data_IF_273066027458
#
_entry.id   IF_273066027458
#
_cell.length_a   1.000
_cell.length_b   1.000
_cell.length_c   1.000
_cell.angle_alpha   90.00
_cell.angle_beta   90.00
_cell.angle_gamma   90.00
#
_symmetry.space_group_name_H-M   'P 1'
#
loop_
_entity.id
_entity.type
_entity.pdbx_description
1 polymer ?
#
# COMPACT_ATOMS: atom_id res chain seq x y z
N UNK A 1 12.49 -50.37 -13.24
CA UNK A 1 12.91 -49.45 -12.49
C UNK A 1 11.84 -48.31 -12.17
N UNK A 2 12.17 -48.30 -10.87
CA UNK A 2 11.35 -46.79 -10.20
C UNK A 2 11.69 -46.07 -10.66
N UNK A 3 10.85 -44.92 -11.37
CA UNK A 3 10.66 -43.85 -11.90
C UNK A 3 10.63 -42.78 -10.37
N UNK A 4 11.66 -42.32 -9.91
CA UNK A 4 12.33 -41.11 -9.62
C UNK A 4 10.76 -40.06 -9.85
N UNK A 5 9.84 -39.88 -8.95
CA UNK A 5 8.87 -38.67 -9.22
C UNK A 5 9.83 -37.27 -8.30
N UNK A 6 10.03 -36.40 -9.50
CA UNK A 6 10.96 -35.68 -8.61
C UNK A 6 10.33 -34.98 -8.03
N UNK A 7 10.55 -34.76 -6.64
CA UNK A 7 9.63 -33.65 -6.01
C UNK A 7 9.23 -32.17 -6.42
N UNK A 8 8.69 -31.92 -7.03
CA UNK A 8 8.92 -30.47 -7.20
C UNK A 8 9.39 -29.63 -6.12
N UNK A 9 10.14 -28.63 -5.60
CA UNK A 9 10.39 -28.13 -4.56
C UNK A 9 9.73 -27.14 -4.50
N UNK A 10 8.85 -27.63 -3.14
CA UNK A 10 7.70 -27.21 -2.19
C UNK A 10 8.55 -25.58 -2.02
N UNK A 11 8.35 -24.73 -1.97
CA UNK A 11 8.81 -23.66 -1.78
C UNK A 11 8.39 -23.09 -0.32
N UNK A 12 9.62 -24.26 0.29
CA UNK A 12 10.07 -24.10 1.68
C UNK A 12 10.99 -22.65 1.56
N UNK A 13 10.27 -21.53 1.24
CA UNK A 13 11.03 -20.10 1.89
C UNK A 13 10.30 -20.37 3.64
N UNK A 14 11.05 -20.28 4.82
CA UNK A 14 10.89 -20.18 5.63
C UNK A 14 10.40 -19.06 6.42
N UNK A 15 9.24 -18.74 6.84
CA UNK A 15 8.97 -17.47 6.86
C UNK A 15 9.92 -16.62 6.92
N UNK A 16 10.21 -15.62 6.09
CA UNK A 16 10.79 -14.46 5.93
C UNK A 16 11.09 -13.37 7.38
N UNK A 17 12.24 -13.76 8.36
CA UNK A 17 12.17 -12.64 9.53
C UNK A 17 11.85 -11.57 8.91
N UNK A 18 11.23 -10.94 10.20
CA UNK A 18 10.91 -9.39 9.97
C UNK A 18 11.37 -8.60 10.01
N UNK A 19 13.16 -8.29 9.88
CA UNK A 19 13.94 -8.18 9.87
C UNK A 19 14.34 -7.53 8.56
N UNK A 20 14.08 -9.08 7.32
CA UNK A 20 13.91 -8.53 6.17
C UNK A 20 12.88 -7.70 5.36
N UNK A 21 12.15 -7.14 5.90
CA UNK A 21 10.91 -5.93 5.72
C UNK A 21 11.63 -4.36 5.98
N UNK A 22 12.44 -4.45 7.28
CA UNK A 22 12.99 -3.00 7.08
C UNK A 22 14.26 -2.97 6.25
N UNK A 23 14.83 -3.82 6.24
CA UNK A 23 15.86 -3.72 5.26
C UNK A 23 15.60 -3.55 3.77
N UNK A 24 14.45 -4.08 3.78
CA UNK A 24 13.73 -3.80 2.26
C UNK A 24 13.04 -2.43 2.01
N UNK A 25 12.48 -2.03 3.12
CA UNK A 25 12.24 -0.47 2.97
C UNK A 25 13.48 0.33 3.26
N UNK A 26 14.20 -0.09 4.16
CA UNK A 26 15.00 1.02 3.97
C UNK A 26 16.40 1.39 3.22
N UNK A 27 15.97 0.32 1.83
CA UNK A 27 16.62 -0.19 0.49
C UNK A 27 15.50 1.14 -0.25
N UNK A 28 14.65 1.16 -0.01
CA UNK A 28 13.83 2.18 -1.24
C UNK A 28 13.29 3.34 -0.69
N UNK A 29 13.98 3.82 0.79
CA UNK A 29 14.08 5.11 0.97
C UNK A 29 14.94 5.82 -0.06
N UNK A 30 16.33 5.64 -0.55
CA UNK A 30 17.07 6.36 -1.34
C UNK A 30 16.36 6.44 -2.74
N UNK A 31 15.75 5.85 -3.11
CA UNK A 31 14.67 5.67 -4.23
C UNK A 31 14.01 7.26 -4.43
N UNK A 32 13.13 7.08 -3.22
CA UNK A 32 12.09 8.19 -2.71
C UNK A 32 12.44 9.43 -2.50
N UNK A 33 13.55 9.44 -1.80
CA UNK A 33 14.85 10.71 -1.62
C UNK A 33 15.29 11.30 -3.13
N UNK A 34 15.63 10.42 -3.88
CA UNK A 34 15.99 11.24 -5.07
C UNK A 34 14.86 12.29 -5.49
N UNK A 35 13.68 12.18 -5.59
CA UNK A 35 12.26 12.94 -5.66
C UNK A 35 12.44 13.98 -4.64
N UNK A 36 13.21 14.10 -3.83
CA UNK A 36 12.83 15.07 -2.83
C UNK A 36 12.07 16.18 -3.01
N UNK A 37 11.77 16.95 -3.65
CA UNK A 37 11.30 18.31 -4.23
C UNK A 37 9.87 18.01 -4.63
N UNK A 38 9.53 16.82 -5.53
CA UNK A 38 8.06 16.57 -5.44
C UNK A 38 7.47 15.80 -4.55
N UNK A 39 8.17 15.16 -3.26
CA UNK A 39 7.96 14.16 -2.33
C UNK A 39 7.60 15.44 -1.15
N UNK A 40 8.54 16.63 -1.12
CA UNK A 40 8.34 17.81 -0.60
C UNK A 40 6.83 18.56 -0.96
N UNK A 41 6.80 18.87 -2.55
CA UNK A 41 5.59 19.24 -2.82
C UNK A 41 4.36 18.65 -2.81
N UNK A 42 4.18 17.49 -2.66
CA UNK A 42 3.19 16.84 -2.78
C UNK A 42 2.57 16.39 -0.87
N UNK A 43 3.71 16.68 -0.06
CA UNK A 43 3.90 17.14 1.15
C UNK A 43 2.91 18.13 1.48
N UNK A 44 3.49 19.24 1.01
CA UNK A 44 2.86 20.65 1.04
C UNK A 44 1.81 21.01 0.71
N UNK A 45 1.14 20.20 -0.02
CA UNK A 45 -0.27 19.71 -0.83
C UNK A 45 -1.37 19.20 0.28
N UNK A 46 -0.32 17.92 0.82
CA UNK A 46 -1.04 17.71 2.17
C UNK A 46 -1.77 18.53 3.30
N UNK A 47 -0.28 19.00 3.45
CA UNK A 47 -0.53 19.79 4.86
C UNK A 47 -1.32 21.31 4.40
N UNK A 48 -1.49 21.63 3.05
CA UNK A 48 -2.36 22.85 2.58
C UNK A 48 -3.52 22.16 2.50
N UNK A 49 -4.19 21.12 2.49
CA UNK A 49 -5.54 20.24 2.01
C UNK A 49 -5.84 20.41 4.10
N UNK A 50 -5.01 20.29 4.99
CA UNK A 50 -5.43 19.78 6.27
C UNK A 50 -5.39 21.38 7.17
N UNK A 51 -4.65 22.51 6.03
CA UNK A 51 -4.95 23.70 6.89
C UNK A 51 -6.20 24.04 6.43
N UNK A 52 -6.19 24.22 4.85
CA UNK A 52 -7.85 24.44 4.47
C UNK A 52 -8.81 23.53 5.10
N UNK A 53 -8.64 22.40 5.53
CA UNK A 53 -9.98 21.69 6.59
C UNK A 53 -9.90 22.31 7.97
N UNK A 54 -9.35 23.63 8.55
CA UNK A 54 -9.22 24.25 9.52
C UNK A 54 -9.28 25.27 9.53
N UNK A 55 -9.03 25.84 8.15
CA UNK A 55 -8.76 27.67 7.69
C UNK A 55 -10.37 26.95 7.51
N UNK A 56 -10.92 26.50 6.62
CA UNK A 56 -12.36 26.82 5.89
C UNK A 56 -13.53 27.02 7.05
N UNK A 57 -13.58 26.31 8.02
CA UNK A 57 -14.53 26.78 9.55
C UNK A 57 -14.32 27.86 10.10
N UNK A 58 -12.79 28.29 10.00
CA UNK A 58 -12.29 30.11 10.89
C UNK A 58 -13.25 30.61 10.27
N UNK A 59 -13.10 30.77 9.03
CA UNK A 59 -13.36 32.25 7.76
C UNK A 59 -14.82 32.12 8.08
N UNK A 60 -15.50 30.83 7.88
CA UNK A 60 -16.87 31.01 7.99
C UNK A 60 -17.11 31.26 9.47
N UNK A 61 -16.69 31.11 10.72
CA UNK A 61 -16.92 31.29 11.82
C UNK A 61 -17.22 33.09 11.64
N UNK A 62 -16.23 33.77 11.16
CA UNK A 62 -15.74 35.30 11.25
C UNK A 62 -16.94 36.17 10.24
N UNK A 63 -17.50 35.09 9.49
CA UNK A 63 -18.49 35.39 8.38
C UNK A 63 -19.97 35.54 9.58
N UNK A 64 -20.11 33.92 10.33
CA UNK A 64 -21.18 34.69 11.00
C UNK A 64 -21.61 35.17 12.50
N UNK A 65 -20.26 35.41 13.29
CA UNK A 65 -20.35 36.56 13.79
C UNK A 65 -20.68 37.67 13.65
N UNK A 66 -20.38 38.32 12.45
CA UNK A 66 -20.37 39.89 11.55
C UNK A 66 -22.11 40.17 11.29
N UNK A 67 -22.55 38.64 11.58
CA UNK A 67 -24.24 39.22 11.17
C UNK A 67 -24.82 39.54 12.23
N UNK A 68 -26.11 39.96 12.26
CA UNK A 68 -26.84 40.01 13.27
C UNK A 68 -27.80 39.13 13.40
N UNK A 69 -28.51 38.73 15.10
CA UNK A 69 -29.26 37.60 15.53
C UNK A 69 -30.74 37.47 14.65
N UNK A 70 -31.14 37.91 13.76
CA UNK A 70 -32.22 38.30 12.95
C UNK A 70 -31.97 37.86 11.69
N UNK A 71 -30.36 38.09 11.11
CA UNK A 71 -30.12 37.64 9.76
C UNK A 71 -29.63 36.18 10.03
N UNK A 72 -28.96 35.89 10.68
CA UNK A 72 -28.29 34.67 11.55
C UNK A 72 -29.56 33.46 11.18
N UNK A 73 -30.65 33.72 11.73
CA UNK A 73 -31.61 33.03 11.88
C UNK A 73 -32.32 32.35 10.41
N UNK A 74 -32.37 33.23 9.15
CA UNK A 74 -32.77 33.14 7.79
C UNK A 74 -31.38 33.03 7.10
N UNK A 75 -29.95 33.43 7.48
CA UNK A 75 -28.85 33.13 6.65
C UNK A 75 -28.39 31.53 7.15
N UNK A 76 -28.18 31.24 8.42
CA UNK A 76 -27.45 30.17 8.99
C UNK A 76 -27.74 28.78 8.37
N UNK A 77 -28.92 28.52 7.66
CA UNK A 77 -29.28 27.55 7.04
C UNK A 77 -28.57 27.43 5.84
N UNK A 78 -28.53 28.48 4.89
CA UNK A 78 -27.75 28.36 3.73
C UNK A 78 -26.48 28.43 3.88
N UNK A 79 -25.95 29.03 4.87
CA UNK A 79 -24.51 29.48 4.87
C UNK A 79 -23.89 28.26 5.81
N UNK A 80 -24.39 27.18 6.11
CA UNK A 80 -24.19 26.30 6.90
C UNK A 80 -24.31 24.88 5.66
N UNK A 81 -24.80 25.06 4.70
CA UNK A 81 -24.88 24.63 3.34
C UNK A 81 -23.77 24.79 2.76
N UNK A 82 -23.25 26.00 2.71
CA UNK A 82 -22.20 26.09 1.50
C UNK A 82 -20.95 26.25 2.05
N UNK A 83 -20.89 26.22 3.83
CA UNK A 83 -19.52 25.60 4.65
C UNK A 83 -19.33 24.29 4.22
N UNK A 84 -20.17 23.45 4.43
CA UNK A 84 -20.39 21.94 3.89
C UNK A 84 -19.62 21.52 2.79
N UNK A 85 -20.88 22.51 1.70
CA UNK A 85 -20.03 22.31 0.21
C UNK A 85 -18.58 22.47 0.25
N UNK A 86 -18.26 23.87 0.65
CA UNK A 86 -16.78 24.71 0.81
C UNK A 86 -15.98 23.60 1.25
N UNK A 87 -16.08 22.92 2.63
CA UNK A 87 -15.22 21.82 3.11
C UNK A 87 -15.23 21.00 2.18
N UNK A 88 -16.48 20.09 1.75
CA UNK A 88 -15.89 18.90 1.10
C UNK A 88 -15.51 19.30 -0.01
N UNK A 89 -15.78 20.35 -0.93
CA UNK A 89 -14.98 20.55 -1.99
C UNK A 89 -13.59 20.64 -2.11
N UNK A 90 -13.48 21.69 -0.75
CA UNK A 90 -11.97 21.72 -0.09
C UNK A 90 -10.89 20.50 0.00
N UNK A 91 -12.10 19.31 0.58
CA UNK A 91 -10.99 18.14 1.27
C UNK A 91 -10.74 17.40 -0.64
N UNK A 92 -12.08 17.28 -1.18
CA UNK A 92 -11.54 16.45 -2.56
C UNK A 92 -10.66 17.25 -3.24
N UNK A 93 -10.82 18.15 -3.70
CA UNK A 93 -9.90 18.96 -4.27
C UNK A 93 -8.25 18.99 -3.84
N UNK A 94 -7.65 19.18 -2.83
CA UNK A 94 -6.36 19.06 -2.51
C UNK A 94 -6.23 17.02 -2.12
N UNK A 95 -7.24 16.28 -2.22
CA UNK A 95 -7.04 14.93 -2.21
C UNK A 95 -6.34 14.78 -3.63
N UNK A 96 -7.24 15.38 -4.53
CA UNK A 96 -7.06 14.72 -5.53
C UNK A 96 -5.91 15.52 -6.51
N UNK A 97 -5.66 16.81 -6.42
CA UNK A 97 -4.37 17.48 -6.56
C UNK A 97 -3.01 16.84 -5.79
N UNK A 98 -2.97 15.96 -4.77
CA UNK A 98 -2.04 15.09 -4.33
C UNK A 98 -1.75 13.78 -5.03
N UNK A 99 -3.43 13.43 -5.36
CA UNK A 99 -3.12 11.81 -5.88
C UNK A 99 -2.25 12.44 -7.27
N UNK A 100 -2.63 13.68 -8.07
CA UNK A 100 -1.69 13.56 -9.52
C UNK A 100 -0.33 13.93 -9.34
N UNK A 101 0.00 14.73 -7.61
CA UNK A 101 1.53 14.92 -7.96
C UNK A 101 2.46 13.20 -7.53
N UNK A 102 1.41 12.57 -7.01
CA UNK A 102 1.89 11.34 -6.57
C UNK A 102 2.23 10.59 -7.64
N UNK A 103 1.08 10.55 -8.65
CA UNK A 103 0.78 9.64 -9.77
C UNK A 103 2.63 9.75 -10.64
N UNK A 104 2.65 11.04 -10.68
CA UNK A 104 3.57 11.28 -11.73
C UNK A 104 5.04 10.73 -11.22
N UNK A 105 5.47 11.06 -9.84
CA UNK A 105 6.46 10.37 -9.20
C UNK A 105 6.68 9.13 -9.25
N UNK A 106 5.42 8.34 -8.93
CA UNK A 106 4.97 6.65 -9.02
C UNK A 106 5.40 5.94 -9.93
N UNK A 107 4.86 6.98 -10.90
CA UNK A 107 5.20 6.05 -12.55
C UNK A 107 6.44 6.35 -13.34
N UNK A 108 7.31 6.99 -12.77
CA UNK A 108 8.60 7.61 -12.86
C UNK A 108 9.34 6.88 -12.21
N UNK A 109 9.26 6.34 -10.58
CA UNK A 109 9.89 5.72 -9.94
C UNK A 109 9.81 4.12 -10.03
N UNK A 110 8.26 3.46 -10.81
CA UNK A 110 8.34 2.65 -11.81
C UNK A 110 8.98 2.17 -12.59
N UNK A 111 9.10 3.19 -13.92
CA UNK A 111 9.36 2.99 -14.93
C UNK A 111 10.72 3.18 -14.58
N UNK A 112 11.65 3.84 -13.81
CA UNK A 112 13.32 3.44 -13.78
C UNK A 112 13.82 2.07 -12.84
N UNK A 113 12.38 1.33 -12.02
CA UNK A 113 12.88 0.26 -11.57
C UNK A 113 12.81 -0.71 -12.16
N UNK A 114 12.15 -0.76 -13.46
CA UNK A 114 11.49 -1.86 -14.72
C UNK A 114 12.50 -1.53 -15.68
N UNK A 115 13.61 -0.60 -16.15
CA UNK A 115 14.30 -0.40 -16.70
C UNK A 115 15.29 -0.63 -16.36
N UNK A 116 16.12 -0.94 -15.00
CA UNK A 116 17.15 -1.02 -14.12
C UNK A 116 17.18 -2.61 -14.40
N UNK A 117 15.84 -3.04 -13.74
CA UNK A 117 15.39 -5.00 -14.06
C UNK A 117 15.92 -5.32 -14.92
N UNK A 118 15.47 -4.95 -16.20
CA UNK A 118 15.68 -5.08 -17.70
C UNK A 118 16.93 -4.71 -17.99
N UNK A 119 17.64 -3.99 -17.87
CA UNK A 119 19.00 -3.97 -18.23
C UNK A 119 19.99 -4.65 -17.71
N UNK A 120 19.68 -4.98 -16.25
CA UNK A 120 20.39 -6.06 -15.18
C UNK A 120 19.97 -7.73 -16.18
N UNK A 121 19.02 -8.09 -16.58
CA UNK A 121 18.25 -9.03 -17.28
C UNK A 121 19.31 -9.28 -18.28
N UNK A 122 19.33 -8.05 -19.56
CA UNK A 122 19.87 -8.56 -20.67
C UNK A 122 21.78 -8.36 -19.98
N UNK A 123 22.09 -8.03 -19.22
CA UNK A 123 23.46 -7.80 -18.96
C UNK A 123 24.18 -9.46 -18.50
N UNK A 124 22.87 -10.51 -17.93
CA UNK A 124 23.53 -11.22 -17.67
C UNK A 124 24.33 -12.25 -18.51
N UNK A 125 25.07 -13.34 -18.21
CA UNK A 125 25.99 -14.21 -19.23
C UNK A 125 24.57 -14.79 -20.40
N UNK A 126 25.31 -15.56 -21.20
CA UNK A 126 24.75 -16.28 -21.80
C UNK A 126 24.45 -17.78 -21.34
N UNK A 127 24.89 -18.10 -20.71
CA UNK A 127 25.28 -19.24 -19.32
C UNK A 127 23.82 -18.98 -18.59
N UNK A 128 23.68 -18.41 -18.09
CA UNK A 128 22.46 -17.63 -17.82
C UNK A 128 21.30 -17.88 -18.34
N UNK A 129 21.33 -17.06 -19.50
CA UNK A 129 20.01 -17.24 -20.26
C UNK A 129 19.90 -18.57 -21.10
N UNK A 130 20.83 -19.87 -21.42
CA UNK A 130 20.54 -20.71 -21.62
C UNK A 130 20.52 -22.09 -20.70
N UNK A 131 21.10 -21.63 -19.75
CA UNK A 131 20.81 -22.90 -18.48
C UNK A 131 19.19 -22.73 -17.66
N UNK A 132 18.57 -21.85 -17.74
CA UNK A 132 17.13 -21.87 -17.04
C UNK A 132 16.27 -21.01 -17.90
N UNK A 133 14.99 -22.35 -17.69
CA UNK A 133 13.74 -21.77 -18.16
C UNK A 133 13.56 -20.85 -18.52
N UNK A 134 13.74 -20.04 -19.51
CA UNK A 134 13.61 -18.56 -19.47
C UNK A 134 12.03 -17.83 -19.29
N UNK A 135 10.95 -18.88 -19.24
CA UNK A 135 9.66 -18.60 -18.80
C UNK A 135 9.67 -18.10 -17.18
N UNK A 136 10.47 -18.67 -16.67
CA UNK A 136 10.05 -18.84 -15.12
C UNK A 136 11.04 -17.61 -14.13
N UNK A 137 12.44 -17.64 -15.14
CA UNK A 137 13.38 -16.54 -14.39
C UNK A 137 12.20 -14.54 -14.80
N UNK A 138 11.75 -14.72 -16.01
CA UNK A 138 11.47 -13.91 -16.44
C UNK A 138 9.68 -13.40 -15.80
N UNK A 139 8.97 -14.58 -15.07
CA UNK A 139 8.04 -14.30 -14.11
C UNK A 139 8.18 -14.49 -12.60
N UNK A 140 9.50 -14.49 -12.33
CA UNK A 140 9.84 -14.05 -11.29
C UNK A 140 10.42 -12.67 -11.27
N UNK A 141 10.85 -12.11 -12.44
CA UNK A 141 11.04 -11.05 -12.22
C UNK A 141 10.20 -10.20 -12.28
N UNK A 142 9.31 -10.39 -13.24
CA UNK A 142 8.31 -9.53 -13.68
C UNK A 142 7.30 -9.09 -12.41
N UNK A 143 6.73 -10.65 -11.85
CA UNK A 143 6.10 -10.47 -10.07
C UNK A 143 6.91 -9.13 -9.37
N UNK A 144 8.29 -9.44 -9.32
CA UNK A 144 9.39 -8.92 -8.18
C UNK A 144 9.13 -7.61 -9.25
N UNK A 145 8.97 -7.31 -10.00
CA UNK A 145 8.73 -5.20 -10.50
C UNK A 145 7.97 -5.19 -10.14
N UNK A 146 6.48 -5.97 -10.55
CA UNK A 146 5.00 -5.30 -9.92
C UNK A 146 5.17 -5.33 -8.36
N UNK A 147 5.88 -6.08 -7.66
CA UNK A 147 5.70 -5.97 -6.15
C UNK A 147 6.52 -4.83 -5.73
N UNK A 148 7.10 -4.87 -6.49
CA UNK A 148 8.47 -3.36 -6.04
C UNK A 148 7.45 -2.18 -6.08
N UNK A 149 6.82 -2.21 -7.29
CA UNK A 149 5.61 -1.34 -7.84
C UNK A 149 4.46 -0.72 -6.49
N UNK A 150 4.09 -2.21 -6.50
CA UNK A 150 2.84 -2.16 -5.90
C UNK A 150 3.44 -1.70 -4.41
N UNK A 151 4.51 -1.80 -3.68
CA UNK A 151 5.03 -1.38 -2.28
C UNK A 151 5.41 0.47 -2.45
N UNK A 152 5.76 0.99 -3.79
CA UNK A 152 6.06 1.97 -3.79
C UNK A 152 4.88 2.90 -4.04
N UNK A 153 3.95 2.55 -4.44
CA UNK A 153 2.83 2.65 -5.03
C UNK A 153 2.11 2.97 -3.01
N UNK A 154 1.92 1.99 -3.06
CA UNK A 154 1.11 1.81 -1.00
C UNK A 154 1.70 2.57 0.08
N UNK A 155 3.09 2.63 -0.21
CA UNK A 155 4.21 4.05 0.90
C UNK A 155 3.29 5.20 0.43
N UNK A 156 3.68 5.74 -0.97
CA UNK A 156 3.35 7.18 -1.35
C UNK A 156 2.00 7.55 -1.04
N UNK A 157 0.46 6.42 -0.99
CA UNK A 157 -0.70 6.71 -1.57
C UNK A 157 -1.04 6.62 -0.05
N UNK A 158 -0.71 5.97 0.60
CA UNK A 158 -0.92 5.09 2.02
C UNK A 158 -0.12 5.38 3.55
N UNK A 159 0.75 5.01 3.72
CA UNK A 159 1.53 4.86 4.75
C UNK A 159 2.18 6.27 5.08
N UNK A 160 2.83 6.81 4.23
CA UNK A 160 2.76 8.30 4.34
C UNK A 160 2.41 9.27 4.57
N UNK A 161 1.30 10.01 3.85
CA UNK A 161 0.21 10.37 4.48
C UNK A 161 -0.55 10.14 5.77
N UNK A 162 -1.00 8.82 6.15
CA UNK A 162 -1.30 8.26 7.04
C UNK A 162 -0.80 9.15 8.10
N UNK A 163 0.96 8.51 8.29
CA UNK A 163 2.15 9.00 8.81
C UNK A 163 2.02 10.50 9.25
N UNK A 164 2.12 11.17 8.68
CA UNK A 164 1.57 13.08 8.63
C UNK A 164 0.23 13.05 9.27
N UNK A 165 -0.83 12.60 9.10
CA UNK A 165 -1.82 12.66 9.59
C UNK A 165 -2.23 12.65 11.28
N UNK A 166 -1.60 11.13 11.77
CA UNK A 166 -1.25 10.61 12.63
C UNK A 166 -0.61 11.89 13.56
N UNK A 167 0.44 12.39 13.01
CA UNK A 167 1.78 13.26 13.49
C UNK A 167 0.89 14.84 13.62
N UNK A 168 0.00 15.13 12.83
CA UNK A 168 -0.46 16.10 13.10
C UNK A 168 -1.89 16.01 14.07
N UNK A 169 -2.12 14.71 14.08
CA UNK A 169 -4.00 14.97 15.06
C UNK A 169 -2.87 15.30 16.27
N UNK A 170 -1.99 14.39 16.75
CA UNK A 170 -1.30 14.30 17.88
C UNK A 170 -0.52 15.44 17.91
N UNK A 171 0.01 15.76 17.38
CA UNK A 171 0.38 17.49 17.56
C UNK A 171 -0.49 18.40 17.98
N UNK A 172 -1.76 18.34 17.67
CA UNK A 172 -2.67 19.21 17.73
C UNK A 172 -3.38 18.94 18.94
N UNK A 173 -3.86 17.65 19.51
CA UNK A 173 -3.73 17.08 20.80
C UNK A 173 -3.14 17.20 21.88
N UNK A 174 -1.75 17.30 21.93
CA UNK A 174 -0.27 18.38 22.66
C UNK A 174 -0.91 19.03 22.92
N UNK A 175 -0.88 19.93 21.88
CA UNK A 175 -1.17 21.56 22.01
C UNK A 175 -2.06 22.47 22.84
N UNK A 176 -3.70 21.67 22.82
CA UNK A 176 -4.90 21.95 22.84
C UNK A 176 -5.38 21.52 23.95
N UNK A 177 -5.13 20.19 24.35
CA UNK A 177 -5.95 18.78 24.83
C UNK A 177 -4.45 18.59 26.32
N UNK A 178 -5.40 18.08 27.77
CA UNK A 178 -4.21 17.36 28.54
C UNK A 178 -3.33 16.40 28.13
N UNK A 179 -2.52 15.72 28.37
CA UNK A 179 -1.53 14.80 27.86
C UNK A 179 -2.28 13.26 27.88
N UNK A 180 -3.12 13.47 29.03
CA UNK A 180 -3.78 12.20 29.19
C UNK A 180 -4.79 11.80 27.86
N UNK A 181 -5.42 12.87 27.22
CA UNK A 181 -5.84 12.09 25.73
C UNK A 181 -4.64 11.72 24.78
N UNK A 182 -3.87 12.57 24.68
CA UNK A 182 -2.48 11.71 23.90
C UNK A 182 -1.60 10.33 24.64
N UNK A 183 -2.05 10.08 25.69
CA UNK A 183 -1.67 8.93 25.61
C UNK A 183 -2.93 8.07 25.60
N UNK A 184 -4.06 8.26 25.73
CA UNK A 184 -5.18 7.58 25.53
C UNK A 184 -5.47 6.98 23.66
N UNK A 185 -4.83 8.04 23.05
CA UNK A 185 -5.27 8.03 21.58
C UNK A 185 -3.64 6.57 21.20
N UNK A 186 -2.80 7.20 21.59
CA UNK A 186 -1.36 5.82 21.66
C UNK A 186 -2.00 4.87 21.85
N UNK A 187 -2.22 4.76 23.08
CA UNK A 187 -2.40 3.18 23.47
C UNK A 187 -3.46 2.80 22.83
N UNK A 188 -4.70 3.75 22.05
CA UNK A 188 -5.77 2.71 21.72
C UNK A 188 -4.89 2.91 19.99
N UNK A 189 -4.03 3.30 19.10
CA UNK A 189 -3.28 3.53 18.54
C UNK A 189 -2.36 2.31 17.96
N UNK A 190 -1.28 1.44 19.49
CA UNK A 190 -0.64 0.73 19.70
C UNK A 190 -1.67 -0.58 19.83
N UNK A 191 -2.57 -0.99 20.72
CA UNK A 191 -3.49 -2.16 20.99
C UNK A 191 -4.35 -2.36 19.08
N UNK A 192 -4.27 -1.27 18.57
CA UNK A 192 -4.91 -1.82 17.01
C UNK A 192 -4.35 -2.65 16.16
N UNK A 193 -2.91 -1.77 16.24
CA UNK A 193 -1.78 -2.22 15.42
C UNK A 193 -1.81 -3.35 15.92
N UNK A 194 -1.44 -3.80 17.15
CA UNK A 194 -1.33 -5.26 17.61
C UNK A 194 -2.42 -6.56 17.21
N UNK A 195 -3.11 -6.05 17.75
CA UNK A 195 -4.75 -6.62 17.25
C UNK A 195 -4.59 -7.28 15.69
N UNK A 196 -4.40 -5.82 14.93
CA UNK A 196 -4.09 -6.28 13.32
C UNK A 196 -2.76 -7.36 12.95
N UNK A 197 -2.11 -7.09 13.37
CA UNK A 197 -0.83 -7.75 13.27
C UNK A 197 -1.06 -9.11 13.70
N UNK A 198 -1.35 -9.60 15.14
CA UNK A 198 -1.66 -10.83 15.51
C UNK A 198 -2.91 -11.54 14.67
N UNK A 199 -3.96 -10.69 14.40
CA UNK A 199 -4.95 -11.62 13.44
C UNK A 199 -4.90 -11.65 12.02
N UNK A 200 -3.77 -10.82 11.80
CA UNK A 200 -3.47 -10.84 9.83
C UNK A 200 -2.75 -12.17 9.74
N UNK A 201 -1.87 -12.54 11.22
CA UNK A 201 -0.66 -12.97 11.11
C UNK A 201 -1.38 -14.75 10.87
N UNK A 202 -2.05 -14.84 12.07
CA UNK A 202 -3.13 -15.91 12.20
C UNK A 202 -3.97 -16.27 10.63
N UNK A 203 -4.29 -15.12 10.39
CA UNK A 203 -5.13 -15.74 8.96
C UNK A 203 -4.23 -15.92 7.64
N UNK A 204 -2.88 -15.48 7.25
CA UNK A 204 -1.93 -15.76 6.70
C UNK A 204 -1.71 -17.36 6.67
N UNK A 205 -1.82 -17.68 7.79
CA UNK A 205 -1.26 -19.11 8.07
C UNK A 205 -2.65 -20.14 7.24
N UNK A 206 -3.45 -19.75 7.49
CA UNK A 206 -4.74 -20.22 7.09
C UNK A 206 -4.95 -20.42 5.86
N UNK A 207 -4.58 -18.81 5.10
CA UNK A 207 -4.57 -18.97 3.52
C UNK A 207 -3.42 -19.73 2.64
N UNK A 208 -2.44 -19.75 3.11
CA UNK A 208 -1.18 -20.76 2.95
C UNK A 208 -1.56 -22.09 3.07
N UNK A 209 -2.59 -22.91 4.09
CA UNK A 209 -3.17 -24.22 3.90
C UNK A 209 -3.76 -24.22 3.05
N UNK A 210 -4.81 -23.21 2.99
CA UNK A 210 -6.07 -23.09 1.61
C UNK A 210 -4.91 -23.24 -0.22
N UNK A 211 -3.82 -22.49 0.32
CA UNK A 211 -3.36 -22.63 -1.41
C UNK A 211 -2.54 -23.86 -1.73
N UNK A 212 -2.24 -24.55 -0.64
CA UNK A 212 -1.44 -25.77 -0.37
C UNK A 212 -2.81 -26.85 -0.79
N UNK A 213 -3.36 -26.71 -0.28
CA UNK A 213 -4.55 -27.65 -0.83
C UNK A 213 -4.89 -27.78 -2.09
N UNK A 214 -5.07 -26.59 -2.34
CA UNK A 214 -5.38 -25.99 -3.89
C UNK A 214 -4.34 -26.82 -4.83
N UNK A 215 -3.20 -26.06 -4.74
CA UNK A 215 -2.41 -26.67 -5.45
C UNK A 215 -2.17 -28.13 -5.75
N UNK A 216 -2.74 -28.60 -4.59
CA UNK A 216 -2.27 -30.41 -4.72
C UNK A 216 -3.32 -30.77 -5.71
N UNK A 217 -4.45 -30.34 -4.77
CA UNK A 217 -5.64 -30.79 -5.42
C UNK A 217 -5.83 -30.77 -7.29
N UNK A 218 -5.48 -29.73 -8.04
CA UNK A 218 -5.29 -28.97 -8.97
C UNK A 218 -3.54 -29.86 -9.84
N UNK A 219 -2.66 -29.85 -9.02
CA UNK A 219 -2.13 -31.09 -9.85
C UNK A 219 -2.52 -32.52 -9.67
N UNK A 220 -2.84 -33.03 -8.65
CA UNK A 220 -3.84 -34.54 -9.29
C UNK A 220 -5.01 -34.74 -10.15
N UNK A 221 -5.37 -33.52 -10.76
CA UNK A 221 -6.51 -33.18 -11.03
C UNK A 221 -5.83 -32.97 -13.00
N UNK A 222 -4.71 -32.53 -12.77
CA UNK A 222 -3.68 -32.73 -14.31
C UNK A 222 -3.57 -33.62 -14.49
N UNK A 223 -2.84 -34.87 -13.62
CA UNK A 223 -2.28 -35.93 -13.46
C UNK A 223 -3.09 -36.76 -14.37
N UNK A 224 -4.73 -37.39 -13.50
CA UNK A 224 -5.61 -37.85 -13.69
C UNK A 224 -6.29 -37.46 -15.21
N UNK A 225 -5.66 -35.94 -15.88
CA UNK A 225 -5.89 -36.10 -17.06
C UNK A 225 -5.44 -36.50 -18.09
N UNK A 226 -3.99 -36.61 -17.94
CA UNK A 226 -2.56 -36.91 -18.79
C UNK A 226 -2.70 -38.25 -18.70
N UNK A 227 -3.07 -39.17 -17.22
CA UNK A 227 -2.44 -40.67 -17.32
C UNK A 227 -4.03 -41.09 -17.49
N UNK A 228 -4.84 -40.34 -18.13
CA UNK A 228 -6.35 -41.09 -18.73
C UNK A 228 -6.17 -42.28 -19.67
N UNK A 229 -5.05 -42.32 -20.67
CA UNK A 229 -4.95 -43.25 -20.99
C UNK A 229 -4.79 -44.60 -20.89
N UNK A 230 -3.56 -44.62 -19.25
CA UNK A 230 -3.34 -45.33 -18.99
C UNK A 230 -4.41 -46.04 -18.05
N UNK A 231 -5.09 -45.55 -17.43
CA UNK A 231 -6.41 -46.26 -16.81
C UNK A 231 -7.11 -46.91 -17.55
N UNK A 232 -7.48 -46.36 -18.63
CA UNK A 232 -8.40 -47.11 -19.96
C UNK A 232 -7.69 -48.29 -20.37
N UNK A 233 -6.67 -48.25 -20.60
CA UNK A 233 -6.25 -49.60 -20.64
C UNK A 233 -6.20 -50.63 -20.07
N UNK A 234 -5.78 -50.56 -18.48
CA UNK A 234 -5.77 -51.81 -17.32
C UNK A 234 -7.50 -51.98 -17.03
N UNK A 235 -8.48 -51.69 -18.02
CA UNK A 235 -9.86 -51.72 -17.71
C UNK A 235 -10.70 -51.46 -16.45
N UNK A 236 -10.94 -50.30 -15.96
CA UNK A 236 -11.71 -49.84 -15.33
C UNK A 236 -12.52 -48.46 -16.21
#
# INVERSE_FOLDING_TARGET
>A
MRRSAIPYPAADRAPTDDNHLWLTLNKLVPYLWQYKWRVFLALSCLLSAKLANVGVPLVFKEMIDGLSAAQQAMALPALLLLLYGALRFSTSLFAELREILFARVTQRAVRRIALEVFRHLHALSLRFHLQRQTGGVSRDVERGSRSISSLISYTLYSILPTLVEITLVLAILLARYDVSFVLITLASLAAYIVFTVKVSNWRIGIRRKANEADSAANTRAVDSLLNYETVKYFNN
#
